data_IF_988542927901
#
_entry.id   IF_988542927901
#
_cell.length_a   1.000
_cell.length_b   1.000
_cell.length_c   1.000
_cell.angle_alpha   90.00
_cell.angle_beta   90.00
_cell.angle_gamma   90.00
#
_symmetry.space_group_name_H-M   'P 1'
#
loop_
_entity.id
_entity.type
_entity.pdbx_description
1 polymer ?
#
# COMPACT_ATOMS: atom_id res chain seq x y z
N UNK A 1 28.70 -9.24 -0.51
CA UNK A 1 27.96 -10.01 -1.17
C UNK A 1 27.63 -9.28 -2.25
N UNK A 2 27.61 -9.94 -3.99
CA UNK A 2 26.51 -9.76 -4.37
C UNK A 2 25.08 -9.30 -4.46
N UNK A 3 24.73 -8.11 -4.43
CA UNK A 3 23.27 -7.77 -4.43
C UNK A 3 22.19 -8.10 -5.40
N UNK A 4 21.65 -8.83 -5.76
CA UNK A 4 20.66 -8.84 -6.98
C UNK A 4 19.31 -8.56 -7.00
N UNK A 5 18.96 -7.80 -7.39
CA UNK A 5 16.95 -7.25 -7.54
C UNK A 5 16.21 -8.37 -7.22
N UNK A 6 15.85 -8.32 -6.48
CA UNK A 6 15.01 -9.93 -5.87
C UNK A 6 13.03 -9.56 -6.50
N UNK A 7 12.59 -10.08 -7.42
CA UNK A 7 11.26 -10.70 -7.95
C UNK A 7 11.00 -11.13 -7.21
N UNK A 8 9.32 -10.60 -6.21
CA UNK A 8 8.96 -11.39 -5.21
C UNK A 8 7.37 -11.79 -6.01
N UNK A 9 6.77 -12.70 -4.97
CA UNK A 9 5.57 -13.24 -5.76
C UNK A 9 4.73 -12.91 -4.14
N UNK A 10 3.65 -12.27 -4.80
CA UNK A 10 2.43 -11.87 -3.75
C UNK A 10 2.03 -12.56 -3.12
N UNK A 11 1.82 -12.52 -1.82
CA UNK A 11 0.29 -13.35 -1.51
C UNK A 11 -0.79 -12.64 -1.01
N UNK A 12 -2.32 -13.48 -1.48
CA UNK A 12 -3.47 -13.41 -2.12
C UNK A 12 -4.33 -13.56 -1.12
N UNK A 13 -5.41 -12.23 -1.31
CA UNK A 13 -6.24 -12.58 -0.39
C UNK A 13 -7.52 -12.44 -1.04
N UNK A 14 -8.85 -13.33 -1.19
CA UNK A 14 -9.49 -13.79 -1.57
C UNK A 14 -11.15 -13.23 -0.72
N UNK A 15 -11.04 -12.25 -0.38
CA UNK A 15 -12.18 -11.11 0.69
C UNK A 15 -13.61 -11.22 -0.24
N UNK A 16 -14.66 -11.18 0.02
CA UNK A 16 -16.06 -11.32 -0.57
C UNK A 16 -16.05 -10.07 -1.13
N UNK A 17 -15.60 -9.16 -1.62
CA UNK A 17 -15.75 -8.00 -2.24
C UNK A 17 -14.98 -7.72 -3.03
N UNK A 18 -13.74 -8.67 -3.41
CA UNK A 18 -12.76 -8.74 -4.75
C UNK A 18 -13.27 -8.84 -5.72
N UNK A 19 -12.67 -8.66 -6.91
CA UNK A 19 -12.77 -8.41 -8.34
C UNK A 19 -11.88 -10.00 -8.86
N UNK A 20 -11.69 -9.44 -10.17
CA UNK A 20 -11.00 -10.07 -11.00
C UNK A 20 -9.40 -9.84 -12.09
N UNK A 21 -9.23 -8.39 -11.83
CA UNK A 21 -8.76 -7.56 -12.46
C UNK A 21 -7.36 -8.09 -12.00
N UNK A 22 -7.22 -8.30 -10.78
CA UNK A 22 -5.43 -8.54 -10.44
C UNK A 22 -4.86 -9.66 -11.32
N UNK A 23 -5.99 -10.63 -11.17
CA UNK A 23 -5.86 -11.68 -12.35
C UNK A 23 -5.31 -11.11 -13.96
N UNK A 24 -6.63 -10.66 -14.51
CA UNK A 24 -6.54 -10.31 -15.69
C UNK A 24 -5.77 -9.43 -16.17
N UNK A 25 -5.21 -8.00 -15.36
CA UNK A 25 -5.16 -6.79 -15.97
C UNK A 25 -3.83 -6.71 -15.51
N UNK A 26 -3.05 -7.50 -14.46
CA UNK A 26 -1.60 -7.75 -13.61
C UNK A 26 -1.33 -9.04 -13.60
N UNK A 27 -1.66 -9.80 -14.33
CA UNK A 27 -0.78 -11.47 -14.69
C UNK A 27 -0.67 -11.95 -13.56
N UNK A 28 -1.38 -11.64 -12.52
CA UNK A 28 -1.30 -12.06 -10.84
C UNK A 28 -1.49 -13.66 -10.74
N UNK A 29 -0.65 -15.03 -10.61
CA UNK A 29 -1.15 -16.07 -10.90
C UNK A 29 -1.33 -16.64 -9.82
N UNK A 30 -2.16 -16.59 -9.45
CA UNK A 30 -3.33 -17.21 -7.77
C UNK A 30 -4.73 -18.29 -8.62
N UNK A 31 -5.09 -18.85 -7.81
CA UNK A 31 -5.95 -19.95 -8.06
C UNK A 31 -7.40 -19.92 -7.21
N UNK A 32 -7.35 -18.75 -6.71
CA UNK A 32 -9.05 -18.04 -6.67
C UNK A 32 -9.66 -17.68 -7.46
N UNK A 33 -10.66 -17.65 -7.29
CA UNK A 33 -11.99 -17.36 -8.75
C UNK A 33 -11.51 -15.60 -8.46
N UNK A 34 -11.82 -15.24 -6.93
CA UNK A 34 -11.25 -13.44 -7.29
C UNK A 34 -9.83 -13.62 -6.06
N UNK A 35 -9.48 -12.47 -6.74
CA UNK A 35 -8.30 -11.52 -5.82
C UNK A 35 -8.71 -10.39 -5.31
N UNK A 36 -8.84 -10.56 -4.00
CA UNK A 36 -9.64 -8.73 -3.38
C UNK A 36 -8.29 -8.46 -2.90
N UNK A 37 -7.49 -8.55 -2.61
CA UNK A 37 -5.39 -8.01 -2.42
C UNK A 37 -4.52 -9.29 -2.76
N UNK A 38 -3.32 -8.06 -3.55
CA UNK A 38 -2.56 -8.97 -3.99
C UNK A 38 -1.23 -8.09 -3.01
N UNK A 39 -0.55 -8.75 -1.68
CA UNK A 39 0.31 -7.76 -1.08
C UNK A 39 1.89 -8.11 -1.66
N UNK A 40 2.25 -7.08 -2.65
CA UNK A 40 3.39 -7.41 -3.46
C UNK A 40 4.71 -6.82 -2.74
N UNK A 41 4.09 -6.05 -1.50
CA UNK A 41 5.52 -6.17 -0.44
C UNK A 41 5.30 -6.36 1.16
N UNK A 42 5.50 -7.87 1.74
CA UNK A 42 4.91 -8.10 2.44
C UNK A 42 5.62 -8.62 3.61
N UNK A 43 6.27 -8.58 4.73
CA UNK A 43 6.56 -9.51 5.96
C UNK A 43 5.66 -9.53 6.78
N UNK A 44 4.42 -9.52 6.71
CA UNK A 44 3.30 -9.75 7.61
C UNK A 44 2.84 -11.14 7.92
N UNK A 45 2.66 -11.42 9.31
CA UNK A 45 2.33 -12.52 9.27
C UNK A 45 1.21 -13.38 8.05
N UNK A 46 0.29 -12.76 8.28
CA UNK A 46 -0.69 -13.06 7.33
C UNK A 46 -0.72 -13.09 5.85
N UNK A 47 0.56 -12.85 5.72
CA UNK A 47 0.92 -12.92 3.61
C UNK A 47 2.36 -12.87 3.41
N UNK A 48 3.02 -13.23 3.74
CA UNK A 48 4.80 -13.13 3.41
C UNK A 48 4.71 -13.50 1.90
N UNK A 49 5.59 -12.17 1.57
CA UNK A 49 5.69 -12.29 -0.07
C UNK A 49 7.00 -13.46 -0.09
N UNK A 50 7.27 -14.32 -1.29
CA UNK A 50 8.70 -14.88 -1.63
C UNK A 50 9.33 -14.39 -2.65
N UNK A 51 11.08 -14.97 -2.59
CA UNK A 51 11.12 -14.29 -3.58
C UNK A 51 11.27 -15.53 -4.86
N UNK A 52 11.25 -14.81 -5.99
CA UNK A 52 10.97 -15.47 -7.09
C UNK A 52 12.57 -15.67 -8.26
N UNK A 53 13.26 -15.43 -7.75
CA UNK A 53 15.05 -15.67 -8.50
C UNK A 53 15.99 -15.73 -7.90
N UNK A 54 17.09 -16.00 -8.41
CA UNK A 54 18.25 -15.78 -8.15
C UNK A 54 18.78 -16.99 -6.56
N UNK A 55 19.75 -16.67 -6.00
CA UNK A 55 20.45 -17.63 -5.04
C UNK A 55 19.03 -18.05 -3.37
N UNK A 56 18.53 -17.07 -3.42
CA UNK A 56 17.49 -16.82 -2.49
C UNK A 56 16.00 -16.90 -3.01
N UNK A 57 15.65 -17.93 -4.09
CA UNK A 57 14.40 -17.94 -4.30
C UNK A 57 13.82 -19.40 -3.94
N UNK A 58 12.45 -18.83 -3.28
CA UNK A 58 11.86 -19.82 -2.55
C UNK A 58 11.72 -19.36 -0.88
N UNK A 59 12.47 -18.51 -1.24
CA UNK A 59 12.79 -17.62 0.71
C UNK A 59 11.44 -17.21 0.34
N UNK A 60 11.44 -16.55 2.12
CA UNK A 60 10.12 -15.65 1.96
C UNK A 60 10.84 -14.20 2.36
N UNK A 61 10.72 -12.88 1.95
CA UNK A 61 11.52 -11.71 2.26
C UNK A 61 11.45 -11.26 3.66
N UNK A 62 10.68 -12.11 4.30
CA UNK A 62 10.86 -11.82 6.13
C UNK A 62 12.12 -12.51 6.54
N UNK A 63 12.60 -14.04 5.92
CA UNK A 63 13.56 -14.72 6.10
C UNK A 63 14.87 -14.34 5.35
N UNK A 64 15.19 -13.63 4.67
CA UNK A 64 16.19 -12.95 3.94
C UNK A 64 16.47 -11.85 4.76
N UNK A 65 15.55 -10.79 4.96
CA UNK A 65 16.32 -10.10 5.64
C UNK A 65 16.44 -9.91 7.31
N UNK A 66 16.03 -11.06 7.74
CA UNK A 66 16.50 -11.55 8.97
C UNK A 66 18.11 -11.57 9.00
N UNK A 67 18.49 -11.94 8.13
CA UNK A 67 20.35 -13.05 7.49
C UNK A 67 21.33 -11.57 7.91
N UNK A 68 20.38 -10.47 7.50
CA UNK A 68 21.33 -9.04 7.79
C UNK A 68 20.94 -7.82 7.45
N UNK A 69 19.95 -7.39 8.43
CA UNK A 69 18.84 -5.96 8.81
C UNK A 69 19.28 -4.75 8.07
N UNK A 70 20.55 -4.53 9.00
CA UNK A 70 21.15 -3.10 8.31
C UNK A 70 22.17 -3.27 7.18
N UNK A 71 22.18 -4.15 6.42
CA UNK A 71 22.76 -4.56 4.78
C UNK A 71 21.67 -4.01 3.85
N UNK A 72 20.54 -4.89 4.41
CA UNK A 72 19.29 -5.56 3.42
C UNK A 72 18.15 -4.29 3.52
N UNK A 73 17.66 -4.12 4.81
CA UNK A 73 16.63 -2.63 4.82
C UNK A 73 17.24 -1.18 4.93
N UNK A 74 18.54 -1.26 5.72
CA UNK A 74 19.24 -0.12 6.28
C UNK A 74 18.82 0.53 7.59
N UNK A 75 19.31 1.69 7.50
CA UNK A 75 19.74 2.70 8.98
C UNK A 75 17.61 3.48 9.01
N UNK A 76 17.35 3.58 7.45
CA UNK A 76 15.55 4.32 7.88
C UNK A 76 14.87 3.28 8.36
N UNK A 77 15.18 1.64 8.77
CA UNK A 77 14.56 1.25 9.45
C UNK A 77 15.03 0.69 10.69
N UNK A 78 16.08 1.33 11.50
CA UNK A 78 16.75 0.84 12.47
C UNK A 78 15.58 0.96 13.88
N UNK A 79 14.59 1.71 13.77
CA UNK A 79 13.78 2.14 14.93
C UNK A 79 12.99 0.71 14.66
N UNK A 80 12.99 -0.15 14.19
CA UNK A 80 11.57 -1.11 13.75
C UNK A 80 11.80 -2.89 14.38
N UNK A 81 10.97 -3.28 14.81
CA UNK A 81 11.51 -4.48 15.36
C UNK A 81 10.82 -5.61 14.00
N UNK A 82 10.66 -5.05 13.53
CA UNK A 82 9.55 -5.81 11.87
C UNK A 82 10.20 -4.73 10.72
N UNK A 83 9.84 -5.44 9.23
CA UNK A 83 9.93 -4.84 8.17
C UNK A 83 8.64 -3.56 8.71
N UNK A 84 8.56 -2.30 8.39
CA UNK A 84 8.09 -1.01 8.34
C UNK A 84 6.66 -1.25 7.54
N UNK A 85 6.98 -1.81 6.58
CA UNK A 85 5.91 -1.63 5.54
C UNK A 85 5.26 -2.35 4.76
N UNK A 86 4.00 -2.01 4.48
CA UNK A 86 3.15 -2.91 3.51
C UNK A 86 2.69 -2.45 1.92
N UNK A 87 2.87 -3.02 1.30
CA UNK A 87 2.16 -2.58 -0.17
C UNK A 87 1.59 -3.98 -0.76
N UNK A 88 0.29 -3.48 -1.00
CA UNK A 88 -0.90 -4.16 -1.87
C UNK A 88 -1.28 -3.58 -3.13
N UNK A 89 -2.08 -4.29 -4.03
CA UNK A 89 -2.79 -3.62 -5.26
C UNK A 89 -4.35 -4.42 -3.95
N UNK A 90 -5.30 -3.97 -4.94
CA UNK A 90 -6.73 -4.02 -3.81
C UNK A 90 -7.66 -3.45 -4.96
N UNK A 91 -7.92 -4.67 -5.69
CA UNK A 91 -9.02 -4.73 -6.54
C UNK A 91 -10.74 -5.26 -6.04
N UNK A 92 -11.30 -3.02 -5.97
CA UNK A 92 -12.86 -3.63 -4.62
C UNK A 92 -13.93 -3.47 -5.91
N UNK A 93 -14.18 -4.86 -6.60
CA UNK A 93 -15.68 -4.92 -7.59
C UNK A 93 -16.89 -4.72 -6.70
N UNK A 94 -16.25 -5.04 -4.97
CA UNK A 94 -18.05 -3.92 -4.15
C UNK A 94 -16.95 -3.02 -3.14
N UNK A 95 -18.05 -2.30 -2.42
CA UNK A 95 -17.52 -1.59 -1.47
C UNK A 95 -16.88 -2.03 -0.35
N UNK A 96 -15.64 -1.57 -0.06
CA UNK A 96 -15.05 -2.09 1.31
C UNK A 96 -15.74 -1.53 2.63
N UNK A 97 -16.05 -2.44 3.56
CA UNK A 97 -16.48 -1.64 5.17
C UNK A 97 -16.00 -0.67 5.44
N UNK A 98 -16.62 0.86 6.17
CA UNK A 98 -16.40 1.85 6.41
C UNK A 98 -15.14 1.23 7.48
N UNK A 99 -14.20 2.27 7.78
CA UNK A 99 -13.65 1.90 8.55
C UNK A 99 -12.36 2.85 9.23
N UNK A 100 -11.77 2.96 10.31
CA UNK A 100 -10.62 3.84 11.05
C UNK A 100 -9.46 2.53 11.24
N UNK A 101 -8.05 3.35 11.19
CA UNK A 101 -6.92 2.51 12.24
C UNK A 101 -6.11 3.57 12.94
N UNK A 102 -6.28 2.50 14.23
CA UNK A 102 -5.46 3.51 15.26
C UNK A 102 -3.67 4.07 14.38
N UNK A 103 -3.17 5.01 15.21
CA UNK A 103 -2.11 5.05 15.23
C UNK A 103 -0.89 4.30 16.32
N UNK A 104 0.17 4.45 16.12
CA UNK A 104 1.27 3.46 16.99
C UNK A 104 1.35 3.26 18.38
N UNK A 105 1.18 4.78 19.12
CA UNK A 105 0.44 4.73 20.23
C UNK A 105 -0.75 4.01 21.07
N UNK A 106 -1.74 4.07 20.07
CA UNK A 106 -2.80 3.45 20.60
C UNK A 106 -2.49 1.68 20.25
N UNK A 107 -2.21 1.43 19.23
CA UNK A 107 -2.12 -0.25 18.41
C UNK A 107 -1.33 -0.81 19.68
N UNK A 108 -0.15 -0.40 20.11
CA UNK A 108 1.02 -0.43 21.03
C UNK A 108 0.23 -1.07 22.50
N UNK A 109 -0.83 -0.16 22.63
CA UNK A 109 -1.10 -0.15 24.10
C UNK A 109 -2.56 -0.75 24.01
N UNK A 110 -3.00 -1.10 22.89
CA UNK A 110 -4.70 -1.80 23.00
C UNK A 110 -4.32 -2.89 21.75
N UNK A 111 -3.47 -3.25 21.58
CA UNK A 111 -3.69 -4.50 20.19
C UNK A 111 -2.11 -5.23 20.31
N UNK A 112 -1.38 -5.39 21.39
CA UNK A 112 -0.37 -6.48 22.15
C UNK A 112 0.45 -5.51 20.99
N UNK A 113 0.89 -4.62 21.17
CA UNK A 113 2.64 -4.01 20.62
C UNK A 113 2.53 -3.98 18.79
N UNK A 114 1.59 -3.88 17.93
CA UNK A 114 1.19 -3.50 16.89
C UNK A 114 1.19 -2.38 16.33
N UNK A 115 2.16 -2.52 14.90
CA UNK A 115 2.21 -0.93 14.49
C UNK A 115 0.45 -0.51 14.01
N UNK A 116 0.53 0.63 14.39
CA UNK A 116 -0.60 1.92 13.86
C UNK A 116 -0.90 1.20 12.49
N UNK A 117 -1.72 1.82 11.47
CA UNK A 117 -1.69 2.42 10.33
C UNK A 117 -2.32 3.16 9.31
N UNK A 118 -1.25 3.86 9.09
CA UNK A 118 -1.59 5.26 8.13
C UNK A 118 -0.85 4.53 6.99
N UNK A 119 -1.55 5.25 6.02
CA UNK A 119 -1.46 4.57 4.59
C UNK A 119 -1.45 5.97 3.26
N UNK A 120 -1.59 5.22 2.20
CA UNK A 120 -1.39 5.98 1.11
C UNK A 120 -2.02 4.97 -0.17
N UNK A 121 -3.04 5.53 -1.05
CA UNK A 121 -3.71 4.87 -1.97
C UNK A 121 -3.74 5.84 -2.86
N UNK A 122 -2.86 4.86 -4.04
CA UNK A 122 -2.79 5.28 -5.62
C UNK A 122 -3.87 4.60 -6.92
N UNK A 123 -4.64 5.56 -7.15
CA UNK A 123 -5.67 4.94 -7.82
C UNK A 123 -4.86 4.84 -9.28
N UNK A 124 -4.95 3.26 -9.59
CA UNK A 124 -4.46 2.42 -10.88
C UNK A 124 -5.64 2.83 -11.75
N UNK A 125 -7.25 2.52 -11.54
CA UNK A 125 -7.81 2.53 -12.52
C UNK A 125 -9.25 2.76 -11.47
N UNK A 126 -10.40 3.06 -12.25
CA UNK A 126 -11.48 3.27 -11.57
C UNK A 126 -12.59 3.52 -12.45
N UNK A 127 -14.03 2.73 -12.19
CA UNK A 127 -15.25 2.82 -12.76
C UNK A 127 -15.73 4.58 -12.93
N UNK A 128 -16.78 4.56 -14.20
CA UNK A 128 -17.07 5.97 -13.56
C UNK A 128 -18.06 6.42 -12.94
N UNK A 129 -17.64 7.66 -12.02
CA UNK A 129 -18.80 7.64 -11.20
C UNK A 129 -18.40 6.51 -9.49
N UNK A 130 -17.47 6.23 -9.51
CA UNK A 130 -16.63 5.64 -8.69
C UNK A 130 -16.26 6.57 -7.69
N UNK A 131 -16.72 6.24 -6.22
CA UNK A 131 -15.71 7.41 -4.60
C UNK A 131 -16.02 6.72 -3.92
N UNK A 132 -14.66 7.10 -2.96
CA UNK A 132 -14.59 6.34 -1.74
C UNK A 132 -15.23 7.40 -0.53
N UNK A 133 -15.12 7.16 0.91
CA UNK A 133 -15.24 7.90 1.67
C UNK A 133 -13.96 7.90 2.61
N UNK A 134 -13.92 9.10 2.50
CA UNK A 134 -12.55 10.00 3.19
C UNK A 134 -13.56 10.85 4.03
N UNK A 135 -13.10 10.56 5.64
CA UNK A 135 -13.51 11.43 6.74
C UNK A 135 -15.59 11.59 6.68
N UNK A 136 -15.76 12.27 7.48
CA UNK A 136 -17.21 13.37 7.46
C UNK A 136 -17.27 14.92 6.59
N UNK A 137 -18.52 14.42 6.08
CA UNK A 137 -18.99 15.84 5.32
C UNK A 137 -19.39 17.17 6.43
N UNK A 138 -19.29 17.15 7.77
CA UNK A 138 -18.98 17.80 8.84
C UNK A 138 -18.67 17.65 10.09
N UNK A 139 -18.32 18.79 10.96
CA UNK A 139 -17.61 17.76 12.02
C UNK A 139 -18.61 17.24 13.24
N UNK A 140 -18.36 16.52 13.63
CA UNK A 140 -19.02 15.93 14.87
C UNK A 140 -18.50 15.33 16.11
N UNK A 141 -19.42 15.18 17.44
CA UNK A 141 -18.56 14.98 18.39
C UNK A 141 -18.41 13.12 18.66
N UNK A 142 -17.41 12.70 19.56
CA UNK A 142 -17.35 11.41 19.48
C UNK A 142 -19.00 10.90 19.99
N UNK A 143 -20.05 11.45 20.68
CA UNK A 143 -21.29 11.00 20.72
C UNK A 143 -22.10 10.80 19.99
N UNK A 144 -21.45 11.93 19.17
CA UNK A 144 -22.52 11.73 17.67
C UNK A 144 -22.38 10.93 16.82
N UNK A 145 -20.92 10.44 16.58
CA UNK A 145 -20.07 9.33 16.24
C UNK A 145 -21.07 7.85 16.36
N UNK A 146 -20.43 7.75 17.78
CA UNK A 146 -21.22 6.58 17.88
C UNK A 146 -23.32 6.26 18.16
N UNK A 147 -23.54 7.82 17.95
CA UNK A 147 -25.28 7.86 17.65
C UNK A 147 -25.35 7.39 16.79
N UNK A 148 -24.69 7.32 15.34
CA UNK A 148 -25.14 7.79 14.20
C UNK A 148 -24.61 6.48 13.29
N UNK A 149 -23.75 5.23 14.15
CA UNK A 149 -23.41 4.11 13.62
C UNK A 149 -24.58 3.38 14.49
N UNK A 150 -25.22 3.22 15.66
CA UNK A 150 -26.12 2.55 16.73
C UNK A 150 -27.39 2.73 15.68
N UNK A 151 -27.50 3.89 15.44
CA UNK A 151 -28.92 4.41 14.57
C UNK A 151 -29.44 3.86 13.11
N UNK A 152 -27.59 3.92 12.50
CA UNK A 152 -27.50 3.11 11.18
C UNK A 152 -27.75 4.40 9.66
N UNK A 153 -27.35 6.30 10.84
CA UNK A 153 -27.09 6.91 9.69
C UNK A 153 -25.95 7.20 9.50
N UNK A 154 -24.98 6.58 9.65
CA UNK A 154 -23.54 7.30 9.31
C UNK A 154 -23.17 7.62 8.40
N UNK A 155 -24.26 6.66 7.18
CA UNK A 155 -23.89 7.13 5.59
C UNK A 155 -24.13 8.84 4.83
N UNK A 156 -25.31 9.09 6.10
CA UNK A 156 -25.38 10.60 6.37
C UNK A 156 -24.34 11.63 6.25
N UNK A 157 -23.04 11.23 7.20
CA UNK A 157 -22.26 11.80 7.61
C UNK A 157 -21.12 12.40 7.04
N UNK A 158 -20.63 10.70 6.20
CA UNK A 158 -19.67 11.01 5.68
C UNK A 158 -19.18 11.45 4.46
N UNK A 159 -18.22 11.83 3.65
CA UNK A 159 -17.61 12.29 2.55
C UNK A 159 -17.77 11.68 1.73
N UNK A 160 -18.56 11.77 0.60
CA UNK A 160 -18.07 11.03 -0.92
C UNK A 160 -17.23 11.63 -1.50
N UNK A 161 -16.11 10.65 -2.07
CA UNK A 161 -15.01 11.89 -2.61
C UNK A 161 -14.87 10.91 -4.01
N UNK A 162 -15.49 11.93 -5.23
CA UNK A 162 -15.05 11.13 -6.69
C UNK A 162 -13.74 10.86 -6.65
N UNK A 163 -13.46 9.68 -7.79
CA UNK A 163 -12.05 9.10 -7.81
C UNK A 163 -12.03 9.36 -9.54
N UNK A 164 -10.84 9.40 -9.61
CA UNK A 164 -9.87 9.33 -10.87
C UNK A 164 -8.59 8.60 -11.07
N UNK A 165 -8.25 7.92 -12.04
CA UNK A 165 -6.81 7.54 -12.29
C UNK A 165 -5.69 8.55 -11.82
N UNK A 166 -5.11 7.98 -11.10
CA UNK A 166 -3.64 8.99 -11.11
C UNK A 166 -4.13 9.83 -9.43
N UNK A 167 -5.17 9.88 -8.96
CA UNK A 167 -5.84 10.03 -8.03
C UNK A 167 -4.62 10.20 -6.63
N UNK A 168 -4.39 10.78 -5.67
CA UNK A 168 -3.87 9.94 -4.37
C UNK A 168 -4.72 10.36 -2.98
N UNK A 169 -4.48 9.72 -2.27
CA UNK A 169 -4.90 9.91 -1.15
C UNK A 169 -4.31 9.57 0.04
N UNK A 170 -3.52 10.26 0.81
CA UNK A 170 -3.12 9.79 2.14
C UNK A 170 -4.33 9.98 3.50
N UNK A 171 -4.06 8.69 3.57
CA UNK A 171 -5.34 8.53 5.00
C UNK A 171 -4.28 7.74 6.42
N UNK A 172 -4.08 9.23 7.04
CA UNK A 172 -3.78 8.95 8.23
C UNK A 172 -4.16 8.73 9.13
N UNK A 173 -3.84 8.06 10.36
CA UNK A 173 -4.61 7.36 11.47
C UNK A 173 -5.13 8.13 12.17
N UNK A 174 -6.70 7.37 12.22
CA UNK A 174 -7.75 7.82 12.91
C UNK A 174 -9.00 8.70 11.99
N UNK A 175 -8.48 8.84 10.75
CA UNK A 175 -9.50 8.57 9.12
C UNK A 175 -10.72 7.95 9.16
N UNK A 176 -11.29 8.45 8.95
CA UNK A 176 -13.09 7.42 8.76
C UNK A 176 -12.37 6.99 7.09
N UNK A 177 -12.82 6.27 7.19
CA UNK A 177 -12.67 5.48 5.00
C UNK A 177 -13.12 4.29 4.60
N UNK A 178 -13.19 4.39 3.50
CA UNK A 178 -13.40 3.15 2.93
C UNK A 178 -13.25 3.27 1.72
N UNK A 179 -12.40 2.30 0.73
CA UNK A 179 -12.47 2.00 -0.47
C UNK A 179 -13.94 1.90 -1.38
N UNK A 180 -14.58 2.24 -2.52
CA UNK A 180 -15.78 2.38 -2.83
C UNK A 180 -15.49 0.98 -4.25
N UNK A 181 -16.84 0.82 -4.81
CA UNK A 181 -16.83 -0.23 -5.78
C UNK A 181 -16.42 0.41 -6.72
N UNK A 182 -15.69 -0.78 -7.83
CA UNK A 182 -15.11 -0.42 -9.42
C UNK A 182 -13.79 0.28 -9.08
N UNK A 183 -13.24 0.54 -7.60
CA UNK A 183 -12.00 1.21 -7.67
C UNK A 183 -11.15 0.28 -7.29
N UNK A 184 -9.40 0.51 -8.60
CA UNK A 184 -8.75 -0.34 -8.44
C UNK A 184 -7.47 0.80 -7.60
N UNK A 185 -6.26 0.24 -7.05
CA UNK A 185 -5.92 1.15 -6.26
C UNK A 185 -4.47 0.15 -5.74
N UNK A 186 -3.25 0.73 -5.94
CA UNK A 186 -2.07 0.68 -5.16
C UNK A 186 -2.51 1.28 -3.51
N UNK A 187 -2.36 0.81 -2.20
CA UNK A 187 -2.15 0.96 -0.98
C UNK A 187 -0.49 0.86 -0.46
N UNK A 188 -0.08 1.76 -0.04
CA UNK A 188 1.22 1.65 0.43
C UNK A 188 1.23 2.02 1.98
N UNK A 189 1.53 1.13 2.93
CA UNK A 189 1.01 1.41 4.55
C UNK A 189 1.62 1.64 5.19
N UNK A 190 1.94 1.48 7.05
CA UNK A 190 2.50 0.55 7.72
C UNK A 190 2.42 -0.55 7.84
N UNK A 191 3.32 -1.77 8.00
CA UNK A 191 2.92 -2.57 8.17
C UNK A 191 1.88 -3.57 9.68
N UNK A 192 1.04 -3.11 9.32
CA UNK A 192 -0.52 -3.50 10.01
C UNK A 192 -1.50 -3.96 9.25
N UNK A 193 -2.55 -4.73 10.39
CA UNK A 193 -3.41 -4.85 9.38
C UNK A 193 -4.84 -5.16 10.23
N UNK A 194 -4.26 -3.92 11.15
CA UNK A 194 -5.51 -3.79 12.06
C UNK A 194 -6.65 -2.76 11.53
N UNK A 195 -7.72 -3.41 11.49
CA UNK A 195 -8.93 -2.37 10.79
C UNK A 195 -10.21 -2.68 11.83
N UNK A 196 -10.85 -1.02 12.95
CA UNK A 196 -11.69 -0.90 13.27
C UNK A 196 -12.59 -0.83 12.26
N UNK A 197 -14.03 -1.72 11.82
CA UNK A 197 -15.07 -1.51 10.96
C UNK A 197 -16.09 -0.96 12.03
N UNK A 198 -17.18 -0.01 11.52
CA UNK A 198 -17.69 0.80 11.98
C UNK A 198 -18.89 0.65 10.95
N UNK A 199 -18.94 0.20 10.03
CA UNK A 199 -20.28 -0.16 8.91
C UNK A 199 -19.81 -1.08 7.76
N UNK A 200 -20.66 -2.43 7.60
CA UNK A 200 -20.33 -3.14 6.42
C UNK A 200 -21.74 -3.38 5.95
N UNK A 201 -21.84 -2.41 5.62
CA UNK A 201 -23.45 -2.90 4.41
C UNK A 201 -24.48 -3.86 4.65
N UNK A 202 -24.05 -4.76 6.06
CA UNK A 202 -24.96 -5.82 6.85
C UNK A 202 -24.92 -6.97 6.07
N UNK A 203 -23.51 -7.20 5.40
CA UNK A 203 -22.84 -8.12 4.89
C UNK A 203 -22.71 -9.15 5.88
N UNK A 204 -22.78 -10.71 5.37
CA UNK A 204 -22.67 -11.40 6.26
C UNK A 204 -20.74 -12.15 5.37
N UNK A 205 -20.06 -12.91 6.21
CA UNK A 205 -18.91 -13.54 6.49
C UNK A 205 -19.07 -14.76 5.47
N UNK A 206 -18.09 -15.41 4.99
CA UNK A 206 -18.22 -17.17 4.94
C UNK A 206 -19.05 -17.95 5.58
N UNK A 207 -18.57 -17.59 6.98
CA UNK A 207 -19.55 -18.24 7.86
C UNK A 207 -20.97 -17.91 8.17
N UNK A 208 -21.39 -17.36 7.14
CA UNK A 208 -22.94 -16.66 7.33
C UNK A 208 -23.35 -16.18 8.57
N UNK A 209 -22.55 -15.01 9.15
CA UNK A 209 -22.58 -14.26 10.33
C UNK A 209 -21.77 -12.41 9.36
N UNK A 210 -22.77 -11.84 10.17
CA UNK A 210 -22.00 -10.45 9.74
C UNK A 210 -21.04 -10.47 10.92
N UNK A 211 -19.68 -9.87 10.07
CA UNK A 211 -18.83 -9.22 10.60
C UNK A 211 -18.58 -8.38 11.63
N UNK A 212 -17.76 -8.62 12.55
CA UNK A 212 -17.56 -8.03 13.89
C UNK A 212 -17.41 -6.51 13.31
N UNK A 213 -18.07 -5.65 14.38
CA UNK A 213 -17.86 -3.92 14.21
C UNK A 213 -16.92 -3.82 15.58
N UNK A 214 -16.33 -3.02 15.24
CA UNK A 214 -14.91 -2.50 16.49
C UNK A 214 -15.92 -1.16 17.05
N UNK A 215 -16.84 -0.63 17.68
CA UNK A 215 -17.71 0.65 17.96
C UNK A 215 -16.55 1.63 18.52
N UNK A 216 -16.17 0.39 20.21
CA UNK A 216 -15.65 1.32 20.84
C UNK A 216 -14.31 2.07 20.33
N UNK A 217 -13.78 1.06 20.11
CA UNK A 217 -12.28 1.02 19.61
C UNK A 217 -11.75 1.96 18.20
N UNK A 218 -13.29 1.95 17.29
CA UNK A 218 -13.32 3.29 16.20
C UNK A 218 -13.62 4.23 16.83
N UNK A 219 -14.20 5.00 18.09
CA UNK A 219 -15.19 6.09 18.48
C UNK A 219 -13.50 6.35 19.42
N UNK A 220 -12.92 5.82 19.92
CA UNK A 220 -12.00 6.35 20.73
C UNK A 220 -10.76 6.88 19.17
N UNK A 221 -10.71 6.41 18.30
CA UNK A 221 -9.14 6.44 17.44
C UNK A 221 -9.86 7.46 16.50
N UNK A 222 -10.61 7.43 16.14
CA UNK A 222 -11.38 8.36 14.76
C UNK A 222 -11.32 9.92 15.05
N UNK A 223 -10.99 10.53 14.38
CA UNK A 223 -10.81 11.86 14.63
C UNK A 223 -12.08 12.55 13.63
N UNK A 224 -12.79 12.95 14.28
CA UNK A 224 -13.99 13.33 14.08
C UNK A 224 -14.28 14.77 13.03
N UNK A 225 -12.99 15.09 12.73
CA UNK A 225 -12.91 16.15 12.09
C UNK A 225 -13.16 15.92 10.27
N UNK A 226 -13.22 17.24 9.63
CA UNK A 226 -12.63 17.11 8.36
C UNK A 226 -11.05 16.58 8.04
N UNK A 227 -10.85 16.04 7.02
CA UNK A 227 -9.22 15.16 6.47
C UNK A 227 -9.11 16.94 5.50
N UNK A 228 -7.47 17.13 5.69
CA UNK A 228 -6.75 18.36 5.26
C UNK A 228 -7.50 17.74 3.43
N UNK A 229 -7.11 18.68 3.00
CA UNK A 229 -7.78 18.82 1.26
C UNK A 229 -6.22 17.95 0.61
N UNK A 230 -6.16 17.16 0.12
CA UNK A 230 -5.68 16.44 -1.00
C UNK A 230 -4.47 17.29 -1.69
N UNK A 231 -3.02 16.94 -1.25
CA UNK A 231 -2.44 17.81 -2.43
C UNK A 231 -1.88 17.08 -3.38
N UNK A 232 -1.99 17.60 -4.57
CA UNK A 232 -1.56 17.41 -5.66
C UNK A 232 -0.07 17.88 -6.19
N UNK A 233 1.32 17.07 -6.21
CA UNK A 233 2.64 17.69 -6.23
C UNK A 233 2.80 17.28 -7.76
N UNK A 234 3.34 18.49 -8.98
CA UNK A 234 3.55 18.54 -10.29
C UNK A 234 4.56 18.00 -10.23
N UNK A 235 4.88 16.60 -11.03
CA UNK A 235 5.95 16.05 -11.73
C UNK A 235 7.22 16.72 -12.05
N UNK A 236 8.20 16.13 -11.51
CA UNK A 236 9.79 17.06 -12.14
C UNK A 236 10.32 16.27 -12.83
N UNK A 237 10.88 16.60 -13.93
CA UNK A 237 10.82 16.25 -15.20
C UNK A 237 12.54 16.37 -15.23
N UNK A 238 13.03 15.13 -15.92
CA UNK A 238 14.62 14.75 -16.03
C UNK A 238 13.98 13.96 -17.57
N UNK A 239 15.68 14.05 -18.01
CA UNK A 239 16.30 13.05 -18.62
C UNK A 239 15.66 12.07 -18.88
N UNK A 240 14.99 11.09 -19.61
CA UNK A 240 14.28 9.92 -19.84
C UNK A 240 13.15 9.46 -18.58
N UNK A 241 13.03 10.37 -17.72
CA UNK A 241 11.92 10.69 -16.77
C UNK A 241 11.46 11.41 -16.47
N UNK A 242 9.91 11.29 -15.94
CA UNK A 242 9.24 12.16 -14.43
C UNK A 242 9.18 11.34 -13.34
N UNK A 243 9.18 11.93 -12.27
CA UNK A 243 8.61 11.83 -10.97
C UNK A 243 8.04 12.58 -9.99
N UNK A 244 7.22 11.77 -9.57
CA UNK A 244 5.92 12.56 -8.75
C UNK A 244 6.01 12.49 -7.45
N UNK A 245 6.28 12.91 -6.24
CA UNK A 245 6.34 12.45 -4.98
C UNK A 245 4.66 12.08 -4.64
N UNK A 246 3.92 10.96 -4.39
CA UNK A 246 2.40 10.52 -4.41
C UNK A 246 2.78 10.39 -2.53
N UNK A 247 3.26 10.04 -1.55
CA UNK A 247 3.28 10.15 0.01
C UNK A 247 4.51 10.53 0.35
N UNK A 248 4.51 11.06 1.74
CA UNK A 248 5.85 11.43 2.35
C UNK A 248 5.13 11.89 3.59
N UNK A 249 5.18 10.48 4.25
CA UNK A 249 5.04 10.82 5.89
C UNK A 249 6.05 10.38 6.82
N UNK A 250 5.97 10.11 7.92
CA UNK A 250 7.03 9.78 9.26
C UNK A 250 7.47 7.72 8.48
N UNK A 251 6.92 7.07 8.21
CA UNK A 251 6.94 5.95 8.03
C UNK A 251 7.60 5.70 6.47
N UNK A 252 7.45 6.35 5.58
CA UNK A 252 7.49 5.78 3.69
C UNK A 252 7.81 6.79 2.77
N UNK A 253 8.59 7.14 1.79
CA UNK A 253 8.35 8.63 1.08
C UNK A 253 8.11 7.65 0.11
N UNK A 254 7.13 7.67 -1.17
CA UNK A 254 6.47 7.23 -2.33
C UNK A 254 6.84 7.46 -3.43
N UNK A 255 7.33 7.62 -4.56
CA UNK A 255 7.46 7.85 -5.89
C UNK A 255 6.63 7.48 -7.17
N UNK A 256 6.15 8.23 -7.74
CA UNK A 256 5.98 7.93 -9.14
C UNK A 256 6.99 8.06 -10.04
N UNK A 257 7.34 7.10 -11.02
CA UNK A 257 8.26 7.52 -12.00
C UNK A 257 7.76 6.78 -13.31
N UNK A 258 7.63 7.62 -13.89
CA UNK A 258 6.97 7.83 -15.69
C UNK A 258 8.43 7.41 -16.31
N UNK A 259 9.26 6.27 -16.91
CA UNK A 259 9.63 5.85 -18.00
C UNK A 259 9.50 6.14 -18.62
N UNK A 260 10.20 6.84 -19.96
CA UNK A 260 10.39 7.46 -20.99
C UNK A 260 11.44 7.53 -22.09
N UNK A 261 12.50 6.47 -21.49
CA UNK A 261 14.42 6.66 -21.93
C UNK A 261 15.05 5.47 -21.15
N UNK A 262 16.51 5.85 -20.82
CA UNK A 262 16.78 5.53 -20.08
C UNK A 262 17.25 6.33 -18.63
N UNK A 263 17.15 5.95 -17.53
CA UNK A 263 17.01 6.58 -16.23
C UNK A 263 18.19 6.03 -15.39
N UNK A 264 19.20 6.70 -14.97
CA UNK A 264 19.88 6.43 -13.89
C UNK A 264 19.56 6.31 -12.61
N UNK A 265 19.80 6.03 -11.70
CA UNK A 265 19.42 5.72 -10.23
C UNK A 265 20.16 5.06 -9.22
N UNK A 266 20.27 5.93 -8.34
CA UNK A 266 21.39 5.15 -6.89
C UNK A 266 20.59 4.79 -6.00
N UNK A 267 20.99 3.71 -5.91
CA UNK A 267 20.15 3.05 -4.28
C UNK A 267 20.86 3.68 -3.14
N UNK A 268 19.96 3.78 -2.00
CA UNK A 268 20.00 4.86 -0.91
C UNK A 268 21.63 4.69 -0.22
N UNK A 269 22.66 4.13 -0.59
CA UNK A 269 23.87 3.29 0.24
C UNK A 269 23.64 3.36 2.01
N UNK A 270 22.23 2.49 2.17
CA UNK A 270 22.44 1.97 3.83
C UNK A 270 21.69 2.55 4.27
N UNK A 271 21.04 3.70 3.40
CA UNK A 271 19.86 4.38 4.41
C UNK A 271 18.68 3.65 3.82
N UNK A 272 18.70 3.07 3.00
CA UNK A 272 17.02 2.52 3.01
C UNK A 272 16.59 1.44 1.76
N UNK A 273 16.24 0.45 1.64
CA UNK A 273 15.92 -0.33 0.34
C UNK A 273 15.35 0.57 -0.17
N UNK A 274 14.62 0.17 -1.58
CA UNK A 274 13.99 0.49 -2.84
C UNK A 274 13.14 -1.00 -3.13
N UNK A 275 12.01 -0.16 -3.22
CA UNK A 275 11.23 -1.36 -3.66
C UNK A 275 10.58 -0.39 -5.19
N UNK A 276 10.34 -1.58 -6.31
CA UNK A 276 9.76 -0.65 -7.32
C UNK A 276 8.10 -2.19 -7.69
N UNK A 277 7.35 -1.09 -7.70
CA UNK A 277 6.06 -1.90 -7.73
C UNK A 277 5.55 -0.94 -9.81
N UNK A 278 6.04 -2.11 -10.49
CA UNK A 278 5.47 -1.81 -11.47
C UNK A 278 4.04 -1.63 -12.02
N UNK A 279 3.17 -0.55 -12.50
CA UNK A 279 2.05 -0.32 -12.01
C UNK A 279 1.22 -0.20 -13.76
N UNK A 280 2.01 0.39 -14.56
CA UNK A 280 1.72 0.03 -16.40
C UNK A 280 2.95 -0.24 -17.01
N UNK A 281 2.80 -0.46 -17.91
CA UNK A 281 3.86 -0.38 -19.11
C UNK A 281 4.26 -1.99 -18.63
N UNK A 282 5.75 -1.78 -19.84
CA UNK A 282 6.95 -2.60 -19.69
C UNK A 282 8.37 -1.90 -19.48
N UNK A 283 9.66 -2.63 -19.15
CA UNK A 283 10.49 -1.86 -19.12
C UNK A 283 11.97 -3.08 -18.56
N UNK A 284 12.78 -1.97 -18.19
CA UNK A 284 14.18 -2.89 -18.16
C UNK A 284 14.82 -2.55 -16.44
N UNK A 285 15.13 -3.35 -15.90
CA UNK A 285 15.86 -2.93 -15.12
C UNK A 285 17.17 -3.39 -15.21
N UNK A 286 18.48 -2.48 -15.37
CA UNK A 286 19.66 -2.71 -15.74
C UNK A 286 20.53 -2.20 -14.76
N UNK A 287 21.56 -3.58 -14.12
CA UNK A 287 22.21 -3.52 -12.79
C UNK A 287 23.91 -3.78 -12.64
N UNK A 288 24.48 -3.59 -12.15
CA UNK A 288 25.92 -4.05 -12.24
C UNK A 288 26.58 -3.90 -13.70
N UNK A 289 27.82 -4.54 -14.10
CA UNK A 289 27.78 -4.32 -15.92
C UNK A 289 26.83 -4.60 -17.03
N UNK A 290 25.51 -4.58 -16.64
CA UNK A 290 24.44 -4.32 -17.38
C UNK A 290 24.08 -5.84 -17.86
N UNK A 291 24.00 -6.29 -16.22
CA UNK A 291 23.15 -7.49 -16.09
C UNK A 291 21.33 -6.94 -16.38
N UNK A 292 20.19 -7.49 -17.03
CA UNK A 292 19.14 -7.17 -17.45
C UNK A 292 18.48 -7.73 -16.78
N UNK A 293 17.33 -7.32 -16.01
CA UNK A 293 15.94 -7.70 -15.48
C UNK A 293 14.65 -7.38 -16.29
N UNK A 294 13.82 -7.97 -17.18
CA UNK A 294 12.42 -7.15 -17.40
C UNK A 294 11.54 -7.17 -16.30
N UNK A 295 10.95 -5.90 -16.58
CA UNK A 295 9.89 -5.99 -15.46
C UNK A 295 8.20 -5.40 -16.74
N UNK A 296 7.31 -6.04 -16.09
CA UNK A 296 6.13 -5.88 -16.85
C UNK A 296 4.91 -5.68 -15.40
N UNK A 297 4.51 -4.97 -16.18
CA UNK A 297 3.06 -4.52 -15.47
C UNK A 297 2.25 -5.55 -14.13
N UNK A 298 2.40 -5.42 -13.09
CA UNK A 298 2.17 -6.00 -12.12
C UNK A 298 3.47 -6.70 -11.17
N UNK A 299 4.66 -6.43 -11.62
CA UNK A 299 6.09 -7.05 -11.70
C UNK A 299 6.21 -5.87 -10.04
N UNK A 300 6.55 -7.14 -8.75
CA UNK A 300 6.99 -6.37 -7.62
C UNK A 300 8.60 -6.61 -6.93
N UNK A 301 9.64 -5.45 -7.21
CA UNK A 301 11.29 -5.56 -7.20
C UNK A 301 11.80 -5.24 -6.07
N UNK A 302 12.22 -6.20 -5.04
CA UNK A 302 13.30 -4.94 -3.34
C UNK A 302 14.34 -5.11 -4.16
N UNK A 303 15.10 -4.06 -3.87
CA UNK A 303 16.24 -3.74 -4.42
C UNK A 303 16.42 -3.57 -2.64
N UNK A 304 18.19 -3.69 -2.60
CA UNK A 304 18.30 -4.13 -0.96
C UNK A 304 18.97 -2.79 -0.93
N UNK A 305 19.09 -2.14 1.10
CA UNK A 305 20.06 -0.67 1.00
C UNK A 305 21.28 -0.35 0.35
N UNK A 306 21.77 -1.27 0.09
CA UNK A 306 23.12 -1.28 -0.35
C UNK A 306 23.41 -1.89 -2.04
N UNK A 307 22.49 -2.01 -2.59
CA UNK A 307 22.39 -2.53 -3.56
C UNK A 307 23.43 -1.70 -4.90
N UNK A 308 23.53 -0.73 -4.57
CA UNK A 308 24.52 0.54 -5.73
C UNK A 308 23.51 1.07 -7.11
N UNK A 309 24.02 1.51 -8.11
CA UNK A 309 23.88 1.80 -8.88
C UNK A 309 22.75 1.03 -10.04
N UNK A 310 21.59 1.60 -10.32
CA UNK A 310 20.94 1.01 -11.57
C UNK A 310 20.50 1.64 -12.43
N UNK A 311 19.72 1.61 -13.34
CA UNK A 311 19.44 2.01 -14.48
C UNK A 311 17.86 1.61 -14.43
N UNK A 312 16.93 2.53 -14.90
CA UNK A 312 15.46 1.74 -15.45
C UNK A 312 15.74 2.69 -16.81
N UNK A 313 15.23 1.03 -17.98
CA UNK A 313 14.96 1.84 -19.49
C UNK A 313 13.75 1.39 -20.19
N UNK A 314 12.94 2.20 -20.33
CA UNK A 314 11.81 1.69 -20.90
C UNK A 314 11.13 3.04 -22.26
N UNK A 315 10.09 2.80 -22.79
CA UNK A 315 9.21 3.51 -23.82
C UNK A 315 7.79 3.53 -23.62
N UNK A 316 7.88 3.84 -22.41
CA UNK A 316 6.61 4.02 -21.43
C UNK A 316 6.15 2.94 -20.66
N UNK A 317 6.78 3.20 -19.23
CA UNK A 317 6.32 2.49 -17.87
C UNK A 317 6.12 3.46 -16.68
N UNK A 318 5.26 2.89 -15.67
CA UNK A 318 4.93 3.69 -14.67
C UNK A 318 5.17 2.62 -13.33
N UNK A 319 6.17 3.51 -12.24
CA UNK A 319 6.63 2.48 -11.54
C UNK A 319 6.81 3.32 -10.33
N UNK A 320 5.54 2.81 -9.15
CA UNK A 320 5.69 2.94 -7.87
C UNK A 320 6.71 2.86 -7.34
N UNK A 321 8.21 3.69 -6.42
CA UNK A 321 9.56 3.44 -6.21
C UNK A 321 9.15 3.76 -4.53
N UNK A 322 9.18 3.15 -3.62
CA UNK A 322 9.18 3.18 -2.05
C UNK A 322 10.51 2.79 -1.32
N UNK A 323 10.58 3.94 -0.36
CA UNK A 323 11.48 3.87 0.50
C UNK A 323 11.11 4.03 1.75
N UNK A 324 11.70 3.30 3.28
CA UNK A 324 11.83 3.87 4.39
C UNK A 324 12.37 5.02 4.50
N UNK A 325 12.43 6.60 4.83
CA UNK A 325 13.38 7.44 5.41
C UNK A 325 13.71 7.29 6.67
N UNK A 326 15.00 7.88 7.37
CA UNK A 326 15.46 7.42 8.59
C UNK A 326 14.05 9.00 9.89
N UNK A 327 13.37 8.52 10.38
CA UNK A 327 13.06 9.18 11.84
C UNK A 327 14.24 10.48 12.50
N UNK A 328 13.91 11.49 12.22
CA UNK A 328 14.32 12.41 12.84
C UNK A 328 14.06 12.45 13.88
#
# INVERSE_FOLDING_TARGET
MNMEPLKLKAAFQDYIWGGTRLRDEFGKPCDFDRIAESWELSCHKNGLTTIMNGVNKGMTLKQYLEQDWNQLVGAGAAGYSTFPVLIKLIDACQDLSIQVHPDDRYAREHENGELGKTECWYVLDCEEGAALVYGFNRELTKEEFRARIKDGTLLDYVRLMPVHKGDVFCIEAGTLHAIGAGILIAEIQQNSDLTYRVYDYNRTGADGKPRELHIDKAVDVTKTWAPPPRMKRPPLRYDGYSSTVIADCPYFTTWELCIQGEAAFQASQGVSYTHLLVTDGEGVLIYEDGVMMPLTKGDSVFLPANFGSYALRSNGCTILSTRTMPRN
#
